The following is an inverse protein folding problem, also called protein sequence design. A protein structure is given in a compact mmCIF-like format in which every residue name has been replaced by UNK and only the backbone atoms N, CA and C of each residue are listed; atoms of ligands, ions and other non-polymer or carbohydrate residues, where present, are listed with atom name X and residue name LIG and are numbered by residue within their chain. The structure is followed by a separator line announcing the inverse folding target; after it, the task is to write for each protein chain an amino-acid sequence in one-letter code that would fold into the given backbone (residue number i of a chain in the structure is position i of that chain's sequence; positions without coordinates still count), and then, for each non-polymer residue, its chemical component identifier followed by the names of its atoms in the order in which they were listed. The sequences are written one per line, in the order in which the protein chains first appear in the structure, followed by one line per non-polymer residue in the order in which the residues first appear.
data_IF_192117365262
#
_entry.id   IF_192117365262
#
_cell.length_a   1.000
_cell.length_b   1.000
_cell.length_c   1.000
_cell.angle_alpha   90.00
_cell.angle_beta   90.00
_cell.angle_gamma   90.00
#
_symmetry.space_group_name_H-M   'P 1'
#
loop_
_entity.id
_entity.type
_entity.pdbx_description
1 polymer ?
#
# COMPACT_ATOMS: atom_id res chain seq x y z
N UNK A 1 -4.94 -7.22 9.29
CA UNK A 1 -3.87 -6.12 9.84
C UNK A 1 -4.49 -5.30 11.22
N UNK A 2 -3.89 -4.59 11.60
CA UNK A 2 -3.97 -3.40 12.76
C UNK A 2 -4.74 -2.55 12.53
N UNK A 3 -4.99 -2.03 11.94
CA UNK A 3 -5.61 -0.72 11.14
C UNK A 3 -6.45 -0.66 10.37
N UNK A 4 -8.04 -1.72 10.60
CA UNK A 4 -9.25 -1.56 9.61
C UNK A 4 -9.49 -0.42 9.69
N UNK A 5 -9.99 0.12 10.77
CA UNK A 5 -10.75 1.48 10.43
C UNK A 5 -10.01 2.67 9.88
N UNK A 6 -8.49 1.94 9.36
CA UNK A 6 -7.80 3.25 7.99
C UNK A 6 -8.17 2.67 7.06
N UNK A 7 -9.14 1.88 6.49
CA UNK A 7 -9.02 1.40 5.47
C UNK A 7 -10.57 1.54 5.13
N UNK A 8 -10.92 2.30 3.84
CA UNK A 8 -12.29 2.28 3.32
C UNK A 8 -13.82 1.11 3.50
N UNK A 9 -14.60 1.13 3.95
CA UNK A 9 -15.62 -0.20 4.18
C UNK A 9 -15.94 -0.50 3.51
N UNK A 10 -15.42 -0.38 2.03
CA UNK A 10 -15.93 -1.35 0.40
C UNK A 10 -14.70 -0.91 -0.20
N UNK A 11 -14.71 -2.08 -1.25
CA UNK A 11 -13.96 -1.81 -2.68
C UNK A 11 -14.51 -1.10 -3.11
N UNK A 12 -15.64 -0.30 -3.70
CA UNK A 12 -15.74 0.68 -4.40
C UNK A 12 -15.30 1.92 -3.65
N UNK A 13 -14.68 1.95 -2.55
CA UNK A 13 -14.83 3.81 -1.44
C UNK A 13 -13.47 3.43 -1.98
N UNK A 14 -12.66 2.23 -1.62
CA UNK A 14 -11.44 1.97 -1.99
C UNK A 14 -10.77 2.24 -2.92
N UNK A 15 -11.36 1.34 -4.31
CA UNK A 15 -10.90 1.84 -5.72
C UNK A 15 -11.19 3.21 -6.11
N UNK A 16 -12.13 3.87 -5.46
CA UNK A 16 -12.42 4.90 -6.45
C UNK A 16 -11.30 6.09 -5.17
N UNK A 17 -10.87 5.88 -4.16
CA UNK A 17 -10.22 6.88 -3.81
C UNK A 17 -8.40 6.43 -4.34
N UNK A 18 -8.22 5.18 -4.63
CA UNK A 18 -6.91 4.89 -4.57
C UNK A 18 -6.87 5.18 -6.25
N UNK A 19 -7.86 5.51 -6.98
CA UNK A 19 -7.41 5.94 -8.55
C UNK A 19 -7.88 7.57 -8.78
N UNK A 20 -8.65 8.46 -7.24
CA UNK A 20 -8.30 9.18 -7.35
C UNK A 20 -6.57 9.83 -7.12
N UNK A 21 -5.92 9.22 -6.09
CA UNK A 21 -5.27 9.96 -5.47
C UNK A 21 -3.84 9.82 -6.55
N UNK A 22 -4.20 8.39 -7.40
CA UNK A 22 -3.28 7.97 -8.64
C UNK A 22 -2.86 9.21 -9.46
N UNK A 23 -4.36 9.52 -10.02
CA UNK A 23 -4.85 10.42 -11.08
C UNK A 23 -3.95 12.22 -10.62
N UNK A 24 -4.28 12.20 -9.37
CA UNK A 24 -3.96 13.82 -8.59
C UNK A 24 -2.38 13.64 -8.79
N UNK A 25 -1.42 12.66 -8.17
CA UNK A 25 0.06 12.25 -8.18
C UNK A 25 0.84 12.54 -9.67
N UNK A 26 -0.59 12.32 -11.27
CA UNK A 26 0.09 11.89 -12.74
C UNK A 26 0.25 13.40 -12.50
N UNK A 27 -1.62 14.07 -12.51
CA UNK A 27 -1.31 15.62 -12.96
C UNK A 27 -0.85 16.34 -12.19
N UNK A 28 0.24 16.01 -11.15
CA UNK A 28 1.32 16.93 -10.52
C UNK A 28 2.85 16.53 -10.84
N UNK A 29 2.97 15.65 -12.18
CA UNK A 29 3.72 15.33 -12.72
C UNK A 29 4.40 14.53 -12.14
N UNK A 30 4.03 13.41 -11.38
CA UNK A 30 5.12 12.50 -10.48
C UNK A 30 4.73 11.21 -11.31
N UNK A 31 6.06 10.30 -10.84
CA UNK A 31 5.87 8.99 -11.42
C UNK A 31 5.29 8.39 -10.30
N UNK A 32 4.14 7.42 -10.71
CA UNK A 32 3.60 6.37 -9.88
C UNK A 32 3.65 5.35 -10.42
N UNK A 33 4.02 4.86 -9.66
CA UNK A 33 4.33 2.64 -9.35
C UNK A 33 3.02 2.55 -8.46
N UNK A 34 2.65 1.16 -9.65
CA UNK A 34 1.65 0.45 -8.80
C UNK A 34 2.61 -1.02 -8.16
N UNK A 35 2.44 -1.23 -6.45
CA UNK A 35 3.27 -2.49 -6.48
C UNK A 35 2.32 -3.39 -5.94
N UNK A 36 1.65 -4.73 -6.38
CA UNK A 36 1.49 -5.78 -5.90
C UNK A 36 1.57 -6.19 -4.31
N UNK A 37 0.47 -6.25 -3.87
CA UNK A 37 0.97 -6.64 -2.45
C UNK A 37 0.15 -7.78 -2.12
N UNK A 38 1.09 -9.05 -2.20
CA UNK A 38 0.62 -10.05 -2.04
C UNK A 38 0.51 -10.52 -0.52
N UNK A 39 -0.77 -10.78 0.21
CA UNK A 39 -0.76 -11.01 1.77
C UNK A 39 -0.23 -11.57 1.98
N UNK A 40 0.56 -12.88 1.84
CA UNK A 40 1.08 -13.68 2.96
C UNK A 40 2.62 -13.33 2.56
N UNK A 41 2.83 -12.69 1.57
CA UNK A 41 4.83 -12.59 1.37
C UNK A 41 4.53 -10.78 2.64
N UNK A 42 4.07 -10.55 2.75
CA UNK A 42 3.70 -9.29 3.18
C UNK A 42 3.94 -9.38 4.71
N UNK A 43 2.70 -10.37 5.09
CA UNK A 43 2.70 -11.03 6.29
C UNK A 43 4.09 -11.19 6.94
N UNK A 44 4.62 -12.29 6.07
CA UNK A 44 5.94 -12.73 6.34
C UNK A 44 6.96 -11.37 6.57
N UNK A 45 6.96 -10.85 5.55
CA UNK A 45 8.13 -9.26 5.20
C UNK A 45 7.75 -9.42 6.97
N UNK A 46 6.90 -8.37 7.24
CA UNK A 46 6.84 -8.26 8.62
C UNK A 46 7.13 -8.60 9.77
N UNK A 47 6.75 -10.00 9.82
CA UNK A 47 6.65 -10.72 11.07
C UNK A 47 8.66 -11.20 10.77
N UNK A 48 9.66 -11.40 10.03
CA UNK A 48 10.96 -10.95 9.88
C UNK A 48 11.46 -9.70 10.21
N UNK A 49 11.06 -8.75 10.01
CA UNK A 49 11.16 -7.44 11.13
C UNK A 49 10.51 -6.90 11.89
N UNK A 50 9.84 -7.74 12.93
CA UNK A 50 9.03 -7.56 14.09
C UNK A 50 8.34 -5.76 14.02
N UNK A 51 7.73 -6.05 12.31
CA UNK A 51 6.73 -4.67 12.04
C UNK A 51 5.08 -4.92 12.08
N UNK A 52 4.33 -4.36 12.90
CA UNK A 52 2.99 -4.79 13.07
C UNK A 52 2.70 -4.79 11.59
N UNK A 53 1.08 -5.58 11.00
CA UNK A 53 0.86 -5.44 9.68
C UNK A 53 -0.04 -4.40 9.68
N UNK A 54 0.33 -3.05 9.72
CA UNK A 54 -0.76 -1.95 9.41
C UNK A 54 -0.18 -0.83 7.67
N UNK A 55 -0.86 0.41 8.01
CA UNK A 55 -0.85 0.86 6.67
C UNK A 55 1.23 1.34 6.90
N UNK A 56 1.56 1.99 7.94
CA UNK A 56 2.45 2.26 7.99
C UNK A 56 3.80 0.79 7.58
N UNK A 57 3.56 -0.10 7.58
CA UNK A 57 3.94 -0.82 6.86
C UNK A 57 3.79 -1.49 5.39
N UNK A 58 2.66 -1.35 5.31
CA UNK A 58 2.57 -1.21 3.67
C UNK A 58 2.98 -0.72 3.05
N UNK A 59 3.40 0.97 3.46
CA UNK A 59 3.89 1.99 3.05
C UNK A 59 5.59 1.30 2.59
N UNK A 60 5.95 0.72 3.73
CA UNK A 60 7.36 0.58 3.66
C UNK A 60 7.67 -0.77 3.00
N UNK A 61 6.77 -1.52 2.93
CA UNK A 61 6.84 -2.57 1.58
C UNK A 61 6.57 -2.48 0.39
N UNK A 62 6.10 -1.48 0.31
CA UNK A 62 5.69 -0.73 -1.07
C UNK A 62 6.95 -0.15 -1.86
N UNK A 63 7.69 0.47 -0.93
CA UNK A 63 9.19 1.32 -1.10
C UNK A 63 10.01 -0.05 -1.41
N UNK A 64 10.55 -1.03 -0.44
CA UNK A 64 11.44 -2.13 -0.68
C UNK A 64 10.77 -2.77 -2.20
N UNK A 65 9.93 -2.76 -2.53
CA UNK A 65 9.32 -3.60 -3.61
C UNK A 65 10.17 -2.55 -5.07
N UNK A 66 10.00 -1.25 -4.98
CA UNK A 66 9.99 -0.65 -5.71
C UNK A 66 10.99 -0.29 -5.71
N UNK A 67 12.24 -0.12 -4.73
CA UNK A 67 13.77 -0.10 -4.86
C UNK A 67 14.35 -1.29 -5.95
N UNK A 68 13.68 -2.01 -5.78
CA UNK A 68 14.51 -3.57 -6.16
C UNK A 68 13.73 -3.95 -7.51
N UNK A 69 13.12 -3.36 -8.43
CA UNK A 69 12.80 -3.39 -9.95
C UNK A 69 13.42 -2.26 -10.77
#
# INVERSE_FOLDING_TARGET
MADPQSLAPTYDLWLMAAQNNESVAQQAGLRVVRVPIRPDAFAQWCAERGLTLDGSARAKFAQSMAASG
#
